data_IF_873802697801
#
_entry.id   IF_873802697801
#
_cell.length_a   1.000
_cell.length_b   1.000
_cell.length_c   1.000
_cell.angle_alpha   90.00
_cell.angle_beta   90.00
_cell.angle_gamma   90.00
#
_symmetry.space_group_name_H-M   'P 1'
#
loop_
_entity.id
_entity.type
_entity.pdbx_description
1 polymer ?
#
# COMPACT_ATOMS: atom_id res chain seq x y z
N UNK A 1 -6.23 6.99 -12.21
CA UNK A 1 -6.67 5.60 -11.40
C UNK A 1 -6.63 6.27 -9.60
N UNK A 2 -7.51 6.17 -8.67
CA UNK A 2 -7.41 6.54 -7.85
C UNK A 2 -7.12 5.66 -6.38
N UNK A 3 -6.82 6.13 -5.62
CA UNK A 3 -6.75 4.65 -4.53
C UNK A 3 -7.67 3.93 -3.81
N UNK A 4 -8.72 4.05 -4.42
CA UNK A 4 -10.15 3.42 -4.45
C UNK A 4 -10.08 2.41 -5.14
N UNK A 5 -9.70 2.23 -6.43
CA UNK A 5 -9.18 1.74 -7.65
C UNK A 5 -8.58 0.66 -7.28
N UNK A 6 -7.12 0.92 -6.82
CA UNK A 6 -6.21 0.25 -5.93
C UNK A 6 -6.83 -1.05 -5.61
N UNK A 7 -7.70 -0.09 -4.03
CA UNK A 7 -7.34 -1.38 -2.99
C UNK A 7 -8.70 -2.31 -4.01
N UNK A 8 -9.26 -2.04 -4.88
CA UNK A 8 -10.38 -2.74 -5.53
C UNK A 8 -9.38 -3.96 -6.03
N UNK A 9 -8.45 -3.53 -7.19
CA UNK A 9 -7.54 -4.68 -7.26
C UNK A 9 -6.81 -5.30 -6.38
N UNK A 10 -6.59 -5.19 -5.35
CA UNK A 10 -5.62 -5.93 -4.32
C UNK A 10 -7.03 -6.43 -3.80
N UNK A 11 -7.91 -6.08 -4.11
CA UNK A 11 -9.37 -7.11 -2.88
C UNK A 11 -9.52 -8.16 -3.93
N UNK A 12 -9.79 -7.49 -5.29
CA UNK A 12 -9.53 -8.64 -6.44
C UNK A 12 -8.62 -10.08 -6.27
N UNK A 13 -7.81 -9.13 -5.93
CA UNK A 13 -6.73 -11.16 -6.01
C UNK A 13 -6.14 -11.10 -4.40
N UNK A 14 -6.46 -10.80 -3.80
CA UNK A 14 -6.52 -11.33 -2.20
C UNK A 14 -5.50 -12.65 -2.43
N UNK A 15 -6.51 -13.37 -2.68
CA UNK A 15 -6.19 -14.94 -2.60
C UNK A 15 -5.24 -15.27 -3.65
N UNK A 16 -4.81 -14.43 -4.47
CA UNK A 16 -3.49 -14.71 -5.19
C UNK A 16 -2.14 -15.04 -4.38
N UNK A 17 -2.19 -13.23 -3.57
CA UNK A 17 -1.54 -13.00 -2.58
C UNK A 17 -1.09 -14.31 -1.39
N UNK A 18 -2.48 -14.57 -0.80
CA UNK A 18 -2.55 -15.38 0.18
C UNK A 18 -2.11 -17.24 -0.14
N UNK A 19 -1.91 -17.17 -1.76
CA UNK A 19 -1.74 -18.66 -2.13
C UNK A 19 -0.35 -18.90 -2.04
N UNK A 20 0.38 -17.65 -2.34
CA UNK A 20 2.05 -17.52 -2.28
C UNK A 20 2.51 -17.40 -0.59
N UNK A 21 1.64 -16.81 0.40
CA UNK A 21 1.89 -17.33 1.94
C UNK A 21 2.09 -15.74 2.28
N UNK A 22 1.55 -14.57 1.29
CA UNK A 22 1.75 -13.26 2.12
C UNK A 22 0.17 -12.22 2.27
N UNK A 23 0.46 -11.91 3.15
CA UNK A 23 -0.54 -10.92 3.82
C UNK A 23 -0.68 -9.40 3.22
N UNK A 24 -1.79 -9.26 2.87
CA UNK A 24 -2.11 -7.80 2.34
C UNK A 24 -1.91 -7.05 3.79
N UNK A 25 -1.77 -5.79 3.70
CA UNK A 25 -1.93 -4.82 5.00
C UNK A 25 -1.47 -3.34 4.52
N UNK A 26 -3.14 -2.41 4.19
CA UNK A 26 -2.63 -1.19 3.92
C UNK A 26 -2.71 -0.24 4.88
N UNK A 27 -1.74 0.62 4.51
CA UNK A 27 -1.84 2.06 5.50
C UNK A 27 -2.01 3.40 4.95
N UNK A 28 -2.98 3.78 5.95
CA UNK A 28 -3.22 4.93 5.16
C UNK A 28 -3.38 6.07 6.33
N UNK A 29 -3.20 7.47 5.95
CA UNK A 29 -2.97 8.58 6.79
C UNK A 29 -4.34 9.25 6.96
N UNK A 30 -5.47 8.78 6.43
CA UNK A 30 -6.87 9.58 6.13
C UNK A 30 -7.17 9.86 7.78
N UNK A 31 -8.20 10.28 7.95
CA UNK A 31 -9.38 10.45 9.63
C UNK A 31 -9.88 9.01 9.30
N UNK A 32 -9.73 8.74 10.59
CA UNK A 32 -10.55 7.08 10.86
C UNK A 32 -11.63 7.01 10.43
N UNK A 33 -12.78 7.96 10.92
CA UNK A 33 -14.23 7.87 10.29
C UNK A 33 -14.33 7.50 9.21
N UNK A 34 -14.03 8.37 8.18
CA UNK A 34 -13.97 8.42 6.75
C UNK A 34 -13.72 6.13 6.06
N UNK A 35 -11.94 6.23 6.73
CA UNK A 35 -11.72 4.59 6.37
C UNK A 35 -12.40 3.99 6.71
N UNK A 36 -13.36 3.49 8.64
CA UNK A 36 -14.16 2.71 8.99
C UNK A 36 -15.29 2.74 8.08
N UNK A 37 -15.84 4.12 7.41
CA UNK A 37 -17.03 3.62 6.78
C UNK A 37 -16.90 3.29 5.58
N UNK A 38 -15.48 3.17 4.80
CA UNK A 38 -15.23 2.59 3.27
C UNK A 38 -14.97 1.30 3.65
N UNK A 39 -14.09 0.84 4.38
CA UNK A 39 -13.82 -0.63 5.20
C UNK A 39 -15.45 -1.21 4.94
N UNK A 40 -16.36 -0.56 5.65
CA UNK A 40 -17.77 -1.12 6.08
C UNK A 40 -18.37 -1.16 4.83
N UNK A 41 -18.55 -0.26 3.91
CA UNK A 41 -19.08 -0.45 3.18
C UNK A 41 -18.71 -1.45 1.63
N UNK A 42 -17.05 -1.73 1.73
CA UNK A 42 -16.70 -2.23 0.71
C UNK A 42 -16.16 -3.97 0.80
N UNK A 43 -16.48 -4.61 2.35
CA UNK A 43 -16.03 -5.79 2.49
C UNK A 43 -14.61 -5.83 2.62
N UNK A 44 -13.50 -5.31 2.45
CA UNK A 44 -11.85 -5.33 1.83
C UNK A 44 -11.44 -6.86 2.46
N UNK A 45 -10.83 -7.70 2.19
CA UNK A 45 -10.73 -8.91 2.38
C UNK A 45 -9.32 -9.06 3.50
N UNK A 46 -8.70 -7.41 3.58
CA UNK A 46 -8.04 -7.14 3.93
C UNK A 46 -6.93 -6.35 4.78
N UNK A 47 -6.27 -6.29 6.10
CA UNK A 47 -6.41 -5.48 7.39
C UNK A 47 -6.32 -4.29 6.85
N UNK A 48 -6.63 -3.11 7.23
CA UNK A 48 -6.22 -1.29 6.72
C UNK A 48 -5.85 -0.86 8.18
N UNK A 49 -4.62 -0.34 8.09
CA UNK A 49 -4.03 0.05 9.49
C UNK A 49 -3.96 2.02 9.25
N UNK A 50 -4.66 2.46 10.24
CA UNK A 50 -4.86 4.17 10.07
C UNK A 50 -3.52 4.38 10.65
N UNK A 51 -2.70 5.41 10.14
CA UNK A 51 -1.82 6.33 10.33
C UNK A 51 -1.67 7.68 10.75
N UNK A 52 -2.33 8.24 11.52
CA UNK A 52 -2.76 9.62 11.31
C UNK A 52 -1.59 10.50 11.65
N UNK A 53 -0.71 9.98 12.95
CA UNK A 53 0.93 10.44 13.27
C UNK A 53 2.03 10.49 12.08
N UNK A 54 1.38 9.34 11.16
CA UNK A 54 2.57 9.68 10.02
C UNK A 54 3.74 8.81 10.36
N UNK A 55 3.83 8.47 11.64
CA UNK A 55 5.24 8.03 11.79
C UNK A 55 5.48 6.50 11.33
N UNK A 56 5.00 6.20 10.60
CA UNK A 56 4.55 4.28 10.02
C UNK A 56 5.45 5.39 8.63
N UNK A 57 4.36 6.61 7.51
CA UNK A 57 5.00 6.27 6.85
C UNK A 57 6.33 7.59 6.65
N UNK A 58 6.58 8.51 7.33
CA UNK A 58 8.10 9.11 8.13
C UNK A 58 9.28 7.86 8.54
N UNK A 59 9.26 6.23 8.74
CA UNK A 59 9.63 5.52 9.15
C UNK A 59 10.11 4.84 7.71
N UNK A 60 9.61 4.57 6.85
CA UNK A 60 9.31 3.79 5.48
C UNK A 60 9.91 4.87 4.56
N UNK A 61 10.27 5.84 4.32
CA UNK A 61 10.67 7.10 3.75
C UNK A 61 10.01 7.31 2.76
N UNK A 62 8.34 7.32 2.97
CA UNK A 62 7.55 7.65 1.77
C UNK A 62 6.64 9.20 2.05
N UNK A 63 7.04 9.53 3.26
CA UNK A 63 6.84 11.04 3.73
C UNK A 63 7.71 12.29 3.04
N UNK A 64 7.71 12.58 2.16
CA UNK A 64 8.43 13.81 1.87
C UNK A 64 7.93 14.94 2.45
N UNK A 65 8.57 15.52 2.97
CA UNK A 65 8.82 16.96 4.14
C UNK A 65 8.93 18.82 3.39
N UNK A 66 9.68 17.89 1.67
CA UNK A 66 10.16 19.35 0.96
C UNK A 66 10.19 18.53 -0.34
N UNK A 67 9.59 19.23 -0.91
CA UNK A 67 10.06 18.90 -3.02
C UNK A 67 9.36 20.10 -3.59
N UNK A 68 10.07 20.74 -4.61
CA UNK A 68 9.81 22.11 -5.12
C UNK A 68 8.17 22.03 -6.24
N UNK A 69 7.58 20.95 -6.07
CA UNK A 69 6.28 20.85 -6.51
C UNK A 69 4.84 20.04 -5.53
N UNK A 70 4.70 21.23 -5.12
CA UNK A 70 3.48 21.01 -4.24
C UNK A 70 3.28 19.95 -4.03
N UNK A 71 2.84 20.22 -2.41
CA UNK A 71 1.95 19.55 -1.52
C UNK A 71 2.10 17.88 -0.80
N UNK A 72 2.47 17.89 0.56
CA UNK A 72 2.14 17.19 1.28
C UNK A 72 0.76 15.73 1.23
N UNK A 73 1.43 15.44 -0.16
CA UNK A 73 0.52 13.71 -0.56
C UNK A 73 1.24 12.65 -0.14
N UNK A 74 0.85 11.53 0.70
CA UNK A 74 1.77 10.64 1.08
C UNK A 74 1.70 9.87 -1.00
N UNK A 75 2.70 9.77 -1.32
CA UNK A 75 3.03 9.10 -2.21
C UNK A 75 2.58 7.81 -2.68
N UNK A 76 2.06 6.54 -3.05
CA UNK A 76 1.74 5.23 -3.27
C UNK A 76 2.94 4.57 -3.09
N UNK A 77 3.19 3.91 -2.19
CA UNK A 77 4.25 2.91 -2.16
C UNK A 77 3.64 1.54 -1.99
N UNK A 78 4.58 0.10 -1.97
CA UNK A 78 4.52 -1.28 -1.77
C UNK A 78 5.64 -1.12 -1.43
N UNK A 79 5.29 -2.08 -0.44
CA UNK A 79 7.06 -2.83 0.45
C UNK A 79 6.32 -4.16 0.85
N UNK A 80 7.52 -5.34 0.59
CA UNK A 80 7.12 -6.95 0.61
C UNK A 80 8.16 -7.15 1.22
N UNK A 81 7.63 -7.50 2.68
CA UNK A 81 8.27 -7.81 3.84
C UNK A 81 8.54 -9.16 4.01
N UNK A 82 10.08 -9.86 4.21
CA UNK A 82 9.98 -11.28 4.54
C UNK A 82 9.04 -11.21 5.94
N UNK A 83 9.37 -12.81 6.48
CA UNK A 83 9.03 -12.99 7.96
C UNK A 83 9.97 -12.73 9.21
N UNK A 84 10.97 -12.49 8.24
CA UNK A 84 12.29 -11.43 9.46
C UNK A 84 11.79 -10.28 9.35
N UNK A 85 10.95 -9.57 8.98
CA UNK A 85 10.63 -7.99 8.94
C UNK A 85 11.79 -7.25 8.10
N UNK A 86 12.32 -8.05 7.30
CA UNK A 86 13.29 -7.62 6.18
C UNK A 86 12.64 -7.03 4.85
N UNK A 87 12.87 -5.86 4.12
CA UNK A 87 11.96 -5.47 2.89
C UNK A 87 12.82 -6.39 1.66
N UNK A 88 12.20 -6.90 1.08
CA UNK A 88 12.75 -7.59 -0.28
C UNK A 88 12.52 -6.78 -0.94
N UNK A 89 11.23 -6.48 -1.52
CA UNK A 89 10.90 -5.21 -2.10
C UNK A 89 10.18 -3.93 -2.18
N UNK A 90 10.38 -2.88 -2.62
CA UNK A 90 10.05 -1.64 -2.30
C UNK A 90 10.04 -0.78 -3.80
N UNK A 91 8.46 -0.34 -3.54
CA UNK A 91 8.57 0.54 -4.86
C UNK A 91 7.68 1.80 -4.48
N UNK A 92 8.37 2.68 -4.84
CA UNK A 92 7.57 4.47 -4.34
C UNK A 92 7.56 5.19 -5.56
N UNK A 93 6.27 5.41 -5.65
CA UNK A 93 5.76 6.06 -6.80
C UNK A 93 6.55 7.38 -7.29
N UNK A 94 6.50 8.00 -8.39
CA UNK A 94 7.02 9.17 -8.55
C UNK A 94 6.09 10.24 -8.51
N UNK A 95 4.68 9.26 -9.53
CA UNK A 95 3.57 10.26 -9.40
C UNK A 95 2.35 9.21 -8.96
N UNK A 96 1.45 10.31 -8.75
CA UNK A 96 0.14 10.01 -8.22
C UNK A 96 -0.53 8.31 -8.51
N UNK A 97 -0.72 8.59 -9.88
CA UNK A 97 -0.74 7.53 -10.69
C UNK A 97 0.00 5.91 -10.86
N UNK A 98 0.94 6.22 -11.00
CA UNK A 98 1.79 4.86 -10.84
C UNK A 98 2.01 3.86 -9.59
N UNK A 99 2.05 2.96 -9.75
CA UNK A 99 1.72 1.76 -8.61
C UNK A 99 2.04 0.06 -9.65
N UNK A 100 2.57 -0.65 -9.32
CA UNK A 100 2.65 -1.63 -9.70
C UNK A 100 1.53 -2.68 -10.51
N UNK A 101 1.74 -3.27 -11.19
CA UNK A 101 0.77 -4.24 -11.48
C UNK A 101 0.59 -5.58 -10.63
N UNK A 102 -0.88 -6.62 -10.70
CA UNK A 102 -0.70 -7.33 -10.37
C UNK A 102 0.43 -8.38 -10.59
N UNK A 103 0.96 -8.74 -11.76
CA UNK A 103 1.61 -9.56 -12.09
C UNK A 103 3.30 -9.13 -11.44
N UNK A 104 3.61 -7.84 -11.55
CA UNK A 104 4.72 -7.11 -10.84
C UNK A 104 5.39 -7.63 -9.56
N UNK A 105 3.59 -7.30 -9.01
CA UNK A 105 3.95 -7.75 -7.14
C UNK A 105 3.63 -9.55 -7.11
N UNK A 106 2.99 -10.17 -7.94
CA UNK A 106 3.37 -11.70 -8.01
C UNK A 106 4.91 -11.89 -8.09
N UNK A 107 5.28 -11.66 -8.83
CA UNK A 107 6.68 -11.78 -9.47
C UNK A 107 8.21 -11.43 -8.26
N UNK A 108 7.68 -10.30 -7.83
CA UNK A 108 7.88 -9.89 -6.35
C UNK A 108 8.25 -10.95 -5.23
N UNK A 109 6.81 -11.37 -5.41
CA UNK A 109 6.65 -12.08 -4.21
C UNK A 109 7.53 -13.60 -4.31
N UNK A 110 7.69 -13.67 -5.53
CA UNK A 110 8.18 -15.31 -6.19
C UNK A 110 9.62 -15.18 -5.97
N UNK A 111 10.34 -14.15 -5.67
CA UNK A 111 11.50 -13.48 -6.10
C UNK A 111 12.28 -13.67 -7.42
N UNK A 112 11.36 -13.12 -8.14
CA UNK A 112 11.71 -12.87 -9.85
C UNK A 112 11.82 -11.88 -10.03
N UNK A 113 11.85 -10.62 -9.36
CA UNK A 113 11.58 -9.41 -9.30
C UNK A 113 13.07 -8.49 -9.08
#
# INVERSE_FOLDING_TARGET
>A
RNCRSRFGELARHAKDYEALGAQIVAVVAQKSESVRRYIEETGLPFNVLIDESRDVLRAYGVWHRIGIDALNIARPALFILDTSGAIRYSFVADRQHEFPSHEDILDALRGRA
#
